data_IF_763320640968
#
_entry.id   IF_763320640968
#
_cell.length_a   1.000
_cell.length_b   1.000
_cell.length_c   1.000
_cell.angle_alpha   90.00
_cell.angle_beta   90.00
_cell.angle_gamma   90.00
#
_symmetry.space_group_name_H-M   'P 1'
#
loop_
_entity.id
_entity.type
_entity.pdbx_description
1 polymer ?
#
# COMPACT_ATOMS: atom_id res chain seq x y z
N UNK A 1 23.67 12.49 -14.79
CA UNK A 1 22.45 11.56 -14.20
C UNK A 1 22.10 12.68 -13.11
N UNK A 2 21.02 13.24 -13.20
CA UNK A 2 20.41 14.66 -12.63
C UNK A 2 19.61 13.65 -11.68
N UNK A 3 19.62 14.41 -10.80
CA UNK A 3 18.68 13.91 -9.48
C UNK A 3 17.77 15.08 -9.39
N UNK A 4 16.46 14.66 -9.56
CA UNK A 4 15.33 16.18 -9.28
C UNK A 4 14.41 15.67 -7.79
N UNK A 5 14.55 16.36 -7.26
CA UNK A 5 13.63 15.91 -6.18
C UNK A 5 12.57 16.54 -5.70
N UNK A 6 12.19 17.82 -6.81
CA UNK A 6 11.10 18.51 -6.17
C UNK A 6 10.48 19.16 -8.09
N UNK A 7 8.70 19.31 -7.75
CA UNK A 7 8.44 19.90 -8.89
C UNK A 7 9.18 21.49 -9.45
N UNK A 8 9.48 22.12 -8.50
CA UNK A 8 10.55 23.40 -8.94
C UNK A 8 11.63 23.26 -9.62
N UNK A 9 12.44 22.22 -9.17
CA UNK A 9 13.88 21.26 -9.75
C UNK A 9 13.47 20.81 -11.54
N UNK A 10 12.35 19.96 -11.42
CA UNK A 10 11.38 19.63 -12.78
C UNK A 10 11.51 20.83 -13.68
N UNK A 11 10.88 21.90 -12.80
CA UNK A 11 10.74 22.71 -13.95
C UNK A 11 11.51 23.57 -14.15
N UNK A 12 13.10 24.01 -13.97
CA UNK A 12 13.88 24.73 -13.71
C UNK A 12 15.80 23.27 -14.84
N UNK A 13 14.71 22.71 -14.84
CA UNK A 13 15.65 21.25 -15.79
C UNK A 13 15.49 21.53 -17.25
N UNK A 14 17.06 22.39 -17.37
CA UNK A 14 16.75 22.42 -19.36
C UNK A 14 18.17 21.59 -19.04
N UNK A 15 17.85 20.65 -20.23
CA UNK A 15 18.61 19.75 -21.12
C UNK A 15 18.50 19.87 -22.72
N UNK A 16 19.94 19.35 -23.19
CA UNK A 16 19.81 19.18 -25.03
C UNK A 16 18.74 18.55 -25.58
N UNK A 17 18.01 19.30 -26.33
CA UNK A 17 16.61 18.35 -26.64
C UNK A 17 17.23 17.01 -27.94
N UNK A 18 18.52 17.11 -28.19
CA UNK A 18 18.99 15.97 -28.81
C UNK A 18 19.37 14.81 -28.27
N UNK A 19 19.12 14.87 -27.09
CA UNK A 19 19.03 13.63 -26.69
C UNK A 19 18.27 12.60 -25.62
N UNK A 20 18.44 11.76 -25.54
CA UNK A 20 16.93 10.57 -24.93
C UNK A 20 16.81 10.94 -23.40
N UNK A 21 15.35 11.08 -22.95
CA UNK A 21 15.38 11.52 -21.91
C UNK A 21 14.96 10.20 -20.69
N UNK A 22 15.79 9.14 -20.12
CA UNK A 22 15.37 8.57 -19.05
C UNK A 22 15.16 8.57 -17.69
N UNK A 23 13.93 8.35 -17.13
CA UNK A 23 13.51 8.74 -16.23
C UNK A 23 13.54 7.73 -15.28
N UNK A 24 13.87 7.37 -14.07
CA UNK A 24 14.09 6.73 -13.27
C UNK A 24 13.28 6.46 -11.43
N UNK A 25 12.89 6.38 -10.39
CA UNK A 25 12.37 6.93 -9.45
C UNK A 25 13.52 6.12 -8.45
N UNK A 26 13.40 6.63 -7.16
CA UNK A 26 13.87 5.59 -6.02
C UNK A 26 12.50 4.99 -6.12
N UNK A 27 12.91 3.67 -4.80
CA UNK A 27 12.22 2.31 -4.97
C UNK A 27 11.26 2.66 -3.41
N UNK A 28 11.43 4.06 -3.13
CA UNK A 28 10.35 4.32 -1.57
C UNK A 28 9.58 5.32 -2.59
N UNK A 29 9.77 6.38 -3.09
CA UNK A 29 9.44 7.65 -3.91
C UNK A 29 7.58 7.16 -3.56
N UNK A 30 7.12 8.90 -3.79
CA UNK A 30 6.03 8.66 -3.70
C UNK A 30 5.30 8.70 -5.26
N UNK A 31 4.52 7.48 -5.83
CA UNK A 31 3.73 7.44 -6.46
C UNK A 31 3.17 8.58 -6.96
N UNK A 32 2.07 9.40 -6.36
CA UNK A 32 1.87 10.59 -7.04
C UNK A 32 2.46 11.60 -7.09
N UNK A 33 3.54 11.97 -6.57
CA UNK A 33 4.63 13.03 -6.87
C UNK A 33 5.72 12.56 -7.70
N UNK A 34 5.42 11.38 -8.28
CA UNK A 34 6.19 10.66 -9.25
C UNK A 34 5.25 10.68 -10.40
N UNK A 35 4.40 10.05 -11.02
CA UNK A 35 2.76 10.73 -11.95
C UNK A 35 3.27 11.85 -12.10
N UNK A 36 2.55 13.41 -11.21
CA UNK A 36 3.32 14.68 -11.71
C UNK A 36 4.27 14.88 -12.28
N UNK A 37 5.33 14.35 -11.93
CA UNK A 37 6.83 14.72 -12.56
C UNK A 37 6.95 13.90 -14.12
N UNK A 38 6.63 12.78 -13.86
CA UNK A 38 6.06 11.78 -15.36
C UNK A 38 5.18 12.76 -16.13
N UNK A 39 4.15 13.09 -15.52
CA UNK A 39 3.25 14.27 -16.77
C UNK A 39 3.86 15.93 -16.98
N UNK A 40 4.85 16.30 -16.19
CA UNK A 40 5.38 17.21 -16.56
C UNK A 40 6.41 17.38 -17.53
N UNK A 41 7.56 16.08 -17.79
CA UNK A 41 8.41 15.90 -18.96
C UNK A 41 7.41 14.86 -19.82
N UNK A 42 6.51 14.21 -19.79
CA UNK A 42 5.62 14.20 -20.97
C UNK A 42 5.39 15.19 -21.78
N UNK A 43 5.26 16.45 -21.30
CA UNK A 43 4.22 17.53 -21.64
C UNK A 43 5.66 18.52 -22.55
N UNK A 44 6.83 18.21 -22.17
CA UNK A 44 8.06 18.34 -22.92
C UNK A 44 8.21 18.22 -24.18
N UNK A 45 8.99 18.72 -24.79
CA UNK A 45 8.98 18.80 -26.28
C UNK A 45 10.46 18.01 -26.47
N UNK A 46 10.35 16.63 -25.97
CA UNK A 46 11.53 15.69 -26.08
C UNK A 46 11.28 14.84 -26.84
N UNK A 47 12.24 14.59 -28.15
CA UNK A 47 12.17 13.58 -28.85
C UNK A 47 12.30 11.78 -28.76
N UNK A 48 12.57 11.32 -27.45
CA UNK A 48 12.36 10.51 -26.92
C UNK A 48 12.05 10.45 -25.35
N UNK A 49 11.16 10.37 -24.81
CA UNK A 49 11.52 10.11 -23.05
C UNK A 49 11.23 8.83 -22.52
N UNK A 50 12.11 8.13 -22.03
CA UNK A 50 12.06 6.56 -21.67
C UNK A 50 11.50 6.57 -20.17
N UNK A 51 10.53 6.17 -19.48
CA UNK A 51 10.11 6.23 -18.00
C UNK A 51 10.13 5.05 -17.33
N UNK A 52 10.87 4.56 -16.77
CA UNK A 52 11.14 3.23 -15.82
C UNK A 52 10.92 3.64 -14.17
N UNK A 53 9.52 3.10 -13.97
CA UNK A 53 9.48 2.75 -12.77
C UNK A 53 9.61 1.90 -11.87
N UNK A 54 10.51 2.33 -10.90
CA UNK A 54 11.19 1.55 -10.19
C UNK A 54 10.88 1.60 -8.53
N UNK A 55 9.62 2.71 -8.47
CA UNK A 55 9.24 2.54 -7.07
C UNK A 55 8.72 0.98 -6.64
N UNK A 56 9.03 0.98 -5.42
CA UNK A 56 8.34 -0.69 -4.80
C UNK A 56 6.71 -0.70 -4.32
N UNK A 57 6.13 -0.88 -5.31
CA UNK A 57 4.41 -1.25 -5.27
C UNK A 57 3.95 -1.88 -3.88
N UNK A 58 4.89 -2.46 -3.27
CA UNK A 58 4.69 -3.79 -2.46
C UNK A 58 3.57 -3.39 -1.11
N UNK A 59 3.65 -2.09 -0.85
CA UNK A 59 2.38 -1.41 0.54
C UNK A 59 1.47 -1.16 -0.24
N UNK A 60 1.58 -0.31 -1.70
CA UNK A 60 0.02 -0.22 -2.49
C UNK A 60 -0.40 -1.38 -2.70
N UNK A 61 -0.10 -2.07 -3.51
CA UNK A 61 -1.18 -3.75 -3.56
C UNK A 61 -1.32 -4.20 -2.52
N UNK A 62 -1.15 -4.34 -1.40
CA UNK A 62 -1.18 -4.60 -0.07
C UNK A 62 -2.17 -4.22 0.71
N UNK A 63 -2.45 -2.96 0.18
CA UNK A 63 -3.36 -1.77 0.56
C UNK A 63 -4.53 -2.09 -0.27
N UNK A 64 -4.49 -1.97 -1.67
CA UNK A 64 -5.22 -2.12 -2.57
C UNK A 64 -6.04 -3.66 -2.21
N UNK A 65 -5.35 -5.27 -2.08
CA UNK A 65 -5.82 -6.26 -1.35
C UNK A 65 -6.37 -6.43 -0.59
N UNK A 66 -5.90 -5.58 0.80
CA UNK A 66 -7.04 -5.60 2.01
C UNK A 66 -7.92 -4.73 1.85
N UNK A 67 -8.20 -3.54 0.67
CA UNK A 67 -9.35 -2.43 0.95
C UNK A 67 -10.46 -3.56 -0.04
N UNK A 68 -9.80 -4.86 -1.10
CA UNK A 68 -10.66 -5.41 -1.56
C UNK A 68 -11.28 -6.44 -1.33
N UNK A 69 -10.53 -7.32 -0.26
CA UNK A 69 -11.01 -8.30 0.77
C UNK A 69 -12.00 -7.38 1.51
N UNK A 70 -12.04 -6.53 2.24
CA UNK A 70 -12.70 -5.57 3.13
C UNK A 70 -13.93 -5.39 2.42
N UNK A 71 -13.86 -5.32 1.11
CA UNK A 71 -15.31 -5.25 0.38
C UNK A 71 -16.15 -6.36 0.29
N UNK A 72 -16.01 -7.60 0.20
CA UNK A 72 -16.09 -8.80 0.04
C UNK A 72 -16.55 -9.52 1.04
N UNK A 73 -16.45 -9.26 2.53
CA UNK A 73 -16.26 -9.95 3.69
C UNK A 73 -17.20 -9.18 4.80
N UNK A 74 -18.02 -10.07 5.66
CA UNK A 74 -18.77 -9.45 6.69
C UNK A 74 -17.96 -9.28 7.62
N UNK A 75 -16.46 -9.42 8.21
CA UNK A 75 -15.85 -9.06 9.25
C UNK A 75 -14.20 -8.78 8.73
N UNK A 76 -13.71 -8.01 9.08
CA UNK A 76 -12.30 -8.18 9.00
C UNK A 76 -11.57 -7.90 10.31
N UNK A 77 -10.20 -9.13 10.59
CA UNK A 77 -9.22 -8.86 11.01
C UNK A 77 -8.29 -8.21 10.74
N UNK A 78 -7.14 -7.56 11.50
CA UNK A 78 -6.47 -6.90 10.93
C UNK A 78 -5.22 -7.11 12.41
N UNK A 79 -4.30 -8.00 11.90
CA UNK A 79 -3.33 -8.68 12.94
C UNK A 79 -1.99 -7.41 13.14
N UNK A 80 -1.29 -6.82 14.06
CA UNK A 80 0.12 -6.65 14.03
C UNK A 80 0.17 -5.43 15.05
N UNK A 81 0.95 -5.02 15.41
CA UNK A 81 1.41 -4.28 16.36
C UNK A 81 0.96 -2.50 16.28
N UNK A 82 0.39 -2.08 17.83
CA UNK A 82 -0.59 -0.68 17.47
C UNK A 82 0.69 0.20 17.19
N UNK A 83 2.29 0.10 17.56
CA UNK A 83 3.11 1.15 16.88
C UNK A 83 3.29 1.61 15.39
N UNK A 84 3.14 0.09 14.69
CA UNK A 84 3.25 -0.39 13.27
C UNK A 84 2.73 0.98 12.42
N UNK A 85 3.02 1.89 11.88
CA UNK A 85 2.14 2.84 10.96
C UNK A 85 1.76 2.03 9.59
N UNK A 86 2.41 1.18 9.30
CA UNK A 86 1.93 0.00 8.09
C UNK A 86 0.41 -0.46 8.43
N UNK A 87 0.35 -1.19 10.37
CA UNK A 87 -0.43 -1.79 10.42
C UNK A 87 -1.70 -0.89 10.91
N UNK A 88 -1.60 0.02 11.70
CA UNK A 88 -2.30 1.15 11.72
C UNK A 88 -3.14 2.29 10.35
N UNK A 89 -2.23 2.17 9.11
CA UNK A 89 -2.82 2.24 7.82
C UNK A 89 -4.03 1.06 7.21
N UNK A 90 -3.50 0.11 7.35
CA UNK A 90 -4.00 -1.25 7.03
C UNK A 90 -5.83 -1.25 7.75
N UNK A 91 -5.44 -0.74 8.84
CA UNK A 91 -6.52 -1.11 9.35
C UNK A 91 -7.87 0.06 9.17
N UNK A 92 -7.32 1.34 9.26
CA UNK A 92 -8.07 2.50 8.78
C UNK A 92 -8.94 1.74 7.72
N UNK A 93 -8.02 1.53 6.05
CA UNK A 93 -8.50 0.82 4.96
C UNK A 93 -9.12 0.15 5.07
N UNK A 94 -9.20 -1.25 6.15
CA UNK A 94 -10.04 -1.84 6.44
C UNK A 94 -11.63 -1.75 6.47
N UNK A 95 -11.18 -0.64 7.82
CA UNK A 95 -12.53 -0.03 8.71
C UNK A 95 -13.34 0.51 7.70
N UNK A 96 -12.61 1.30 6.93
CA UNK A 96 -13.86 2.14 5.68
C UNK A 96 -14.09 1.61 4.93
N UNK A 97 -14.16 0.21 4.33
CA UNK A 97 -14.72 -0.52 3.34
C UNK A 97 -15.74 -1.39 4.46
N UNK A 98 -15.24 -2.25 5.30
CA UNK A 98 -15.84 -2.91 6.44
C UNK A 98 -16.08 -2.27 7.70
N UNK A 99 -17.59 -2.06 8.36
CA UNK A 99 -17.12 -1.51 9.46
C UNK A 99 -17.20 -2.39 10.80
N UNK A 100 -17.05 -3.95 10.34
CA UNK A 100 -16.80 -4.64 11.40
C UNK A 100 -15.24 -5.31 11.37
N UNK A 101 -14.71 -4.46 11.45
CA UNK A 101 -12.60 -4.27 11.41
C UNK A 101 -12.45 -4.29 12.93
N UNK A 102 -11.54 -5.41 13.17
CA UNK A 102 -10.89 -5.92 14.28
C UNK A 102 -9.58 -5.54 14.15
N UNK A 103 -8.97 -5.07 15.50
CA UNK A 103 -7.46 -5.04 15.71
C UNK A 103 -6.87 -5.74 16.51
N UNK A 104 -5.96 -6.82 15.88
CA UNK A 104 -5.35 -7.51 17.26
C UNK A 104 -4.15 -7.47 17.33
N UNK A 105 -3.30 -7.92 18.37
CA UNK A 105 -2.15 -7.42 18.45
C UNK A 105 -1.61 -9.38 18.94
N UNK A 106 -2.23 -10.04 19.72
CA UNK A 106 -2.36 -11.39 20.19
C UNK A 106 -3.40 -12.50 19.85
N UNK A 107 -3.85 -13.54 19.26
CA UNK A 107 -4.81 -14.16 19.91
C UNK A 107 -6.06 -13.66 20.96
N UNK A 108 -5.16 -12.87 22.08
CA UNK A 108 -6.04 -13.17 23.11
C UNK A 108 -7.41 -12.11 22.94
N UNK A 109 -6.37 -10.83 21.88
CA UNK A 109 -7.28 -10.00 21.44
C UNK A 109 -8.64 -9.81 20.59
N UNK A 110 -8.80 -11.55 20.09
CA UNK A 110 -9.30 -11.90 19.57
C UNK A 110 -10.86 -12.38 20.37
N UNK A 111 -11.80 -11.54 20.43
CA UNK A 111 -13.61 -11.98 20.65
C UNK A 111 -13.93 -12.89 19.62
N UNK A 112 -13.76 -13.65 19.94
CA UNK A 112 -15.03 -14.78 18.72
C UNK A 112 -16.29 -13.83 19.18
N UNK A 113 -16.88 -14.03 20.30
CA UNK A 113 -18.59 -13.41 20.03
C UNK A 113 -19.04 -12.07 19.13
N UNK A 114 -18.14 -11.76 18.89
CA UNK A 114 -17.69 -10.20 17.88
C UNK A 114 -18.02 -10.85 16.46
N UNK A 115 -17.43 -11.76 16.17
CA UNK A 115 -17.66 -12.08 14.75
C UNK A 115 -18.94 -13.01 14.56
N UNK A 116 -19.32 -12.51 13.26
CA UNK A 116 -20.52 -13.27 12.57
C UNK A 116 -20.55 -14.74 12.90
N UNK A 117 -22.02 -15.10 13.52
CA UNK A 117 -21.72 -16.37 13.37
C UNK A 117 -21.91 -17.82 12.26
N UNK A 118 -22.04 -16.34 11.21
CA UNK A 118 -21.98 -17.10 9.60
C UNK A 118 -21.75 -15.73 8.81
N UNK A 119 -21.03 -16.33 8.18
CA UNK A 119 -20.25 -15.16 7.40
C UNK A 119 -18.94 -15.29 6.60
N UNK A 120 -18.41 -14.52 5.87
CA UNK A 120 -17.12 -14.85 5.75
C UNK A 120 -16.30 -13.58 6.24
N UNK A 121 -14.81 -14.19 6.68
CA UNK A 121 -14.09 -13.45 7.69
C UNK A 121 -12.99 -13.00 6.75
N UNK A 122 -12.56 -11.91 6.69
CA UNK A 122 -11.37 -11.54 6.13
C UNK A 122 -10.10 -11.31 7.49
N UNK A 123 -8.83 -11.81 6.98
CA UNK A 123 -7.48 -11.78 7.68
C UNK A 123 -6.48 -11.16 6.91
N UNK A 124 -5.71 -10.09 7.26
CA UNK A 124 -4.87 -9.55 6.93
C UNK A 124 -3.95 -9.14 8.03
N UNK A 125 -2.61 -9.10 7.88
CA UNK A 125 -1.41 -9.07 8.87
C UNK A 125 -0.46 -8.13 8.37
N UNK A 126 0.08 -6.82 9.53
CA UNK A 126 1.28 -6.06 8.72
C UNK A 126 2.30 -6.75 8.32
N UNK A 127 3.23 -6.01 7.76
CA UNK A 127 4.66 -6.61 7.26
C UNK A 127 5.46 -7.53 8.41
N UNK A 128 5.28 -6.70 9.44
CA UNK A 128 5.99 -7.34 10.60
C UNK A 128 5.23 -8.34 11.89
N UNK A 129 4.77 -8.73 11.28
CA UNK A 129 3.53 -9.87 11.70
C UNK A 129 4.41 -11.15 11.85
N UNK A 130 4.20 -11.97 12.46
CA UNK A 130 5.14 -13.30 12.22
C UNK A 130 3.60 -14.11 11.65
N UNK A 131 3.94 -14.98 10.71
CA UNK A 131 2.80 -16.23 10.38
C UNK A 131 2.43 -16.81 10.98
N UNK A 132 2.89 -17.52 12.10
CA UNK A 132 2.19 -18.48 13.21
C UNK A 132 1.03 -18.01 13.52
N UNK A 133 1.09 -16.24 14.01
CA UNK A 133 -0.23 -15.75 14.43
C UNK A 133 -1.39 -15.20 13.59
N UNK A 134 -1.00 -15.65 12.51
CA UNK A 134 -1.77 -15.62 11.10
C UNK A 134 -2.73 -16.89 11.00
N UNK A 135 -1.62 -17.86 11.29
CA UNK A 135 -2.39 -19.24 10.82
C UNK A 135 -3.10 -19.55 12.08
N UNK A 136 -2.88 -19.48 13.67
CA UNK A 136 -3.30 -19.52 14.81
C UNK A 136 -4.65 -18.92 14.59
N UNK A 137 -4.77 -17.47 14.38
CA UNK A 137 -6.23 -16.57 14.16
C UNK A 137 -6.77 -17.37 12.90
N UNK A 138 -6.59 -18.01 11.59
CA UNK A 138 -7.19 -18.42 10.88
C UNK A 138 -7.87 -19.78 11.12
N UNK A 139 -6.92 -20.72 12.18
CA UNK A 139 -7.90 -22.03 12.66
C UNK A 139 -8.69 -21.69 13.55
N UNK A 140 -9.06 -20.29 14.34
CA UNK A 140 -9.93 -19.85 15.32
C UNK A 140 -11.31 -19.55 14.57
N UNK A 141 -11.08 -19.25 13.48
CA UNK A 141 -12.19 -18.69 12.60
C UNK A 141 -12.46 -19.49 11.21
N UNK A 142 -11.88 -20.68 11.57
CA UNK A 142 -12.89 -21.52 10.50
C UNK A 142 -13.48 -22.84 11.24
N UNK A 143 -14.12 -22.48 12.19
CA UNK A 143 -15.53 -23.54 12.63
C UNK A 143 -16.54 -22.85 12.73
#
# INVERSE_FOLDING_TARGET
MDVIGTEEEARAYRRNPEHSLCIVSQTTFNYKKFDKLVEFFSKMRYDRVDILNTICSATEERQSEAREIAGRVDSMIVIGGSHSSNTRKLFEICRNECEDTYYIQTLKDLDMRRLPSRGCVGITAGASTPNNLIEEVSKQCQI
#
